data_IF_340018180415
#
_entry.id   IF_340018180415
#
_cell.length_a   1.000
_cell.length_b   1.000
_cell.length_c   1.000
_cell.angle_alpha   90.00
_cell.angle_beta   90.00
_cell.angle_gamma   90.00
#
_symmetry.space_group_name_H-M   'P 1'
#
loop_
_entity.id
_entity.type
_entity.pdbx_description
1 polymer ?
#
# COMPACT_ATOMS: atom_id res chain seq x y z
N UNK A 1 13.32 -17.65 -18.82
CA UNK A 1 13.78 -18.69 -17.56
C UNK A 1 12.77 -19.44 -17.13
N UNK A 2 12.40 -20.59 -17.10
CA UNK A 2 11.57 -21.47 -16.46
C UNK A 2 11.27 -21.25 -15.09
N UNK A 3 9.69 -21.10 -15.00
CA UNK A 3 9.13 -20.95 -13.29
C UNK A 3 8.95 -22.09 -12.15
N UNK A 4 9.75 -23.07 -12.74
CA UNK A 4 9.60 -24.45 -11.96
C UNK A 4 10.73 -24.51 -11.00
N UNK A 5 11.85 -24.27 -11.06
CA UNK A 5 13.23 -24.27 -10.48
C UNK A 5 12.84 -23.35 -8.87
N UNK A 6 12.15 -22.42 -8.15
CA UNK A 6 11.96 -21.81 -7.77
C UNK A 6 11.12 -22.88 -6.21
N UNK A 7 10.37 -23.73 -6.63
CA UNK A 7 9.22 -24.61 -5.39
C UNK A 7 10.14 -25.58 -5.09
N UNK A 8 10.94 -25.84 -5.38
CA UNK A 8 11.79 -27.22 -5.00
C UNK A 8 12.85 -26.95 -3.85
N UNK A 9 13.05 -25.28 -3.51
CA UNK A 9 13.98 -25.10 -2.50
C UNK A 9 13.83 -24.87 -1.59
N UNK A 10 12.32 -25.15 -1.27
CA UNK A 10 11.68 -24.45 0.15
C UNK A 10 11.39 -25.82 0.70
N UNK A 11 11.51 -27.30 0.02
CA UNK A 11 11.45 -28.37 0.76
C UNK A 11 12.33 -29.29 1.34
N UNK A 12 14.09 -28.57 0.72
CA UNK A 12 14.77 -29.24 1.02
C UNK A 12 15.29 -29.14 2.33
N UNK A 13 15.16 -28.03 3.41
CA UNK A 13 15.86 -27.80 4.69
C UNK A 13 14.84 -28.72 5.90
N UNK A 14 13.82 -29.32 5.69
CA UNK A 14 13.35 -30.26 6.82
C UNK A 14 13.99 -31.59 6.39
N UNK A 15 14.76 -32.19 6.12
CA UNK A 15 14.70 -33.64 6.49
C UNK A 15 16.05 -33.53 7.36
N UNK A 16 16.36 -33.11 8.49
CA UNK A 16 17.44 -33.19 9.26
C UNK A 16 16.16 -34.34 10.34
N UNK A 17 16.62 -35.65 10.41
CA UNK A 17 16.01 -37.16 11.69
C UNK A 17 16.55 -36.56 12.82
N UNK A 18 16.48 -35.79 13.25
CA UNK A 18 16.53 -35.21 14.86
C UNK A 18 15.75 -36.33 15.23
N UNK A 19 15.87 -37.21 15.99
CA UNK A 19 14.90 -37.97 17.22
C UNK A 19 14.58 -36.63 18.29
N UNK A 20 13.74 -35.91 18.13
CA UNK A 20 13.07 -35.32 19.14
C UNK A 20 12.41 -36.25 19.99
N UNK A 21 12.13 -36.40 21.48
CA UNK A 21 11.47 -36.63 22.03
C UNK A 21 9.98 -35.57 21.88
N UNK A 22 8.73 -36.01 21.53
CA UNK A 22 7.37 -35.05 21.15
C UNK A 22 7.45 -34.61 22.60
N UNK A 23 8.24 -33.12 22.62
CA UNK A 23 7.60 -32.33 23.73
C UNK A 23 6.19 -31.46 23.40
N UNK A 24 5.17 -32.11 23.43
CA UNK A 24 3.80 -31.38 22.44
C UNK A 24 3.96 -29.94 22.87
N UNK A 25 4.00 -29.30 21.56
CA UNK A 25 4.32 -27.33 21.80
C UNK A 25 2.72 -27.28 22.13
N UNK A 26 2.59 -26.64 22.83
CA UNK A 26 1.83 -26.08 23.75
C UNK A 26 1.64 -24.79 23.32
N UNK A 27 0.49 -24.11 22.64
CA UNK A 27 0.50 -22.81 22.23
C UNK A 27 0.15 -21.96 23.67
N UNK A 28 0.96 -20.68 23.64
CA UNK A 28 0.93 -19.90 24.96
C UNK A 28 -0.55 -19.18 25.13
N UNK A 29 -1.22 -19.37 26.08
CA UNK A 29 -2.58 -18.30 26.25
C UNK A 29 -2.42 -17.83 27.25
N UNK A 30 -1.75 -17.31 27.92
CA UNK A 30 -1.21 -16.52 29.17
C UNK A 30 -1.75 -15.08 28.43
N UNK A 31 -2.33 -13.91 29.25
CA UNK A 31 -2.53 -12.83 29.13
C UNK A 31 -1.40 -12.20 28.71
N UNK A 32 -0.05 -12.43 29.10
CA UNK A 32 1.17 -11.47 29.11
C UNK A 32 1.83 -12.30 27.72
N UNK A 33 1.29 -12.79 26.82
CA UNK A 33 2.09 -13.38 25.60
C UNK A 33 1.11 -12.31 24.50
N UNK A 34 -0.21 -11.21 24.84
CA UNK A 34 -0.25 -10.51 24.58
C UNK A 34 0.10 -9.16 24.39
N UNK A 35 0.14 -8.79 23.35
CA UNK A 35 0.51 -7.14 22.77
C UNK A 35 -0.85 -6.59 21.96
N UNK A 36 -1.32 -5.69 23.38
CA UNK A 36 -1.91 -4.48 21.73
C UNK A 36 -1.25 -2.88 21.65
N UNK A 37 -1.16 -2.77 20.29
CA UNK A 37 -0.81 -0.77 20.70
C UNK A 37 -1.42 -0.28 19.23
N UNK A 38 -2.02 1.34 19.67
CA UNK A 38 -2.66 1.90 18.99
C UNK A 38 -1.65 3.02 19.12
N UNK A 39 -1.81 4.16 17.94
CA UNK A 39 -1.17 4.98 17.05
C UNK A 39 -2.06 5.92 16.16
N UNK A 40 -1.37 7.42 16.48
CA UNK A 40 -2.33 7.94 15.49
C UNK A 40 -1.31 8.75 14.36
N UNK A 41 -1.28 9.66 13.82
CA UNK A 41 -0.05 10.17 13.06
C UNK A 41 -0.84 11.03 11.68
N UNK A 42 0.33 11.20 10.38
CA UNK A 42 -0.09 11.37 9.43
C UNK A 42 -0.17 10.53 8.44
N UNK A 43 -0.57 9.96 7.22
CA UNK A 43 -0.35 9.53 6.08
C UNK A 43 0.37 10.64 4.51
N UNK A 44 0.90 10.56 4.37
CA UNK A 44 1.32 11.22 2.96
C UNK A 44 1.75 10.12 1.39
N UNK A 45 1.84 10.64 0.44
CA UNK A 45 1.89 10.18 -0.29
C UNK A 45 1.79 10.41 -1.77
N UNK A 46 1.90 9.48 -3.30
CA UNK A 46 1.23 10.03 -4.47
C UNK A 46 0.84 8.43 -5.16
N UNK A 47 -0.26 8.33 -5.63
CA UNK A 47 -0.82 7.46 -6.71
C UNK A 47 -0.55 8.08 -7.83
N UNK A 48 0.17 6.68 -9.20
CA UNK A 48 -0.23 7.35 -10.35
C UNK A 48 -1.14 6.00 -11.29
N UNK A 49 -2.18 6.89 -12.33
CA UNK A 49 -2.57 6.02 -12.77
C UNK A 49 -2.07 6.44 -14.74
N UNK A 50 -2.26 5.08 -15.07
CA UNK A 50 -1.37 5.67 -16.76
C UNK A 50 -2.03 4.82 -17.50
N UNK A 51 -2.10 5.70 -18.62
CA UNK A 51 -2.85 5.05 -20.00
C UNK A 51 -1.89 4.93 -20.91
N UNK A 52 -1.47 3.39 -21.83
CA UNK A 52 -0.67 3.41 -22.75
C UNK A 52 -1.52 3.00 -24.19
N UNK A 53 -0.76 3.60 -25.18
CA UNK A 53 -1.40 3.17 -26.64
C UNK A 53 -0.49 1.36 -26.93
N UNK A 54 -1.63 0.53 -26.85
CA UNK A 54 -1.32 -0.87 -26.87
C UNK A 54 -0.36 -1.50 -28.35
N UNK A 55 -0.47 -0.21 -28.94
CA UNK A 55 0.49 -0.61 -30.64
C UNK A 55 1.55 -0.16 -30.43
N UNK A 56 2.23 0.91 -30.00
CA UNK A 56 3.18 1.16 -29.44
C UNK A 56 3.97 1.24 -28.19
N UNK A 57 2.97 0.70 -27.32
CA UNK A 57 3.58 1.40 -25.67
C UNK A 57 3.86 2.76 -25.19
N UNK A 58 3.61 3.36 -25.84
CA UNK A 58 3.57 4.97 -25.44
C UNK A 58 2.20 5.32 -24.58
N UNK A 59 3.00 6.07 -23.52
CA UNK A 59 2.34 6.53 -22.65
C UNK A 59 1.28 7.38 -23.55
N UNK A 60 -0.23 7.67 -23.21
CA UNK A 60 -0.75 8.54 -23.61
C UNK A 60 -1.61 8.85 -22.45
N UNK A 61 -1.70 8.48 -21.31
CA UNK A 61 -1.84 10.00 -20.21
C UNK A 61 -1.67 9.06 -18.87
N UNK A 62 -1.56 10.36 -17.69
CA UNK A 62 -1.02 10.15 -16.69
C UNK A 62 -1.96 10.94 -15.82
N UNK A 63 -2.10 9.90 -14.32
CA UNK A 63 -2.69 11.01 -13.50
C UNK A 63 -2.25 10.61 -12.25
N UNK A 64 -2.06 11.70 -11.49
CA UNK A 64 -1.23 12.12 -10.50
C UNK A 64 -1.87 12.57 -8.92
N UNK A 65 -2.28 11.65 -8.44
CA UNK A 65 -3.13 11.42 -6.83
C UNK A 65 -2.46 11.66 -6.00
N UNK A 66 -1.98 13.57 -5.32
CA UNK A 66 -1.22 13.34 -4.11
C UNK A 66 -2.48 12.78 -2.56
N UNK A 67 -1.51 12.78 -2.06
CA UNK A 67 -2.15 12.21 -0.27
C UNK A 67 -1.31 13.60 0.43
N UNK A 68 -1.78 14.43 0.92
CA UNK A 68 -0.96 15.52 1.62
C UNK A 68 -1.35 15.60 2.94
N UNK A 69 -0.86 14.79 4.00
CA UNK A 69 -0.72 14.61 5.46
C UNK A 69 -2.09 14.37 6.05
N UNK A 70 -2.96 13.60 5.10
CA UNK A 70 -4.46 12.64 5.88
C UNK A 70 -3.73 12.22 7.70
N UNK A 71 -4.63 12.64 8.42
CA UNK A 71 -4.98 11.91 9.64
C UNK A 71 -4.96 10.58 9.28
N UNK A 72 -4.68 9.97 10.27
CA UNK A 72 -4.71 8.62 10.13
C UNK A 72 -4.75 7.40 11.87
N UNK A 73 -5.23 7.21 11.91
CA UNK A 73 -5.71 5.82 13.32
C UNK A 73 -5.12 4.54 13.02
N UNK A 74 -4.26 4.01 13.71
CA UNK A 74 -3.31 2.82 13.50
C UNK A 74 -3.47 1.96 14.68
N UNK A 75 -3.74 0.47 14.33
CA UNK A 75 -4.08 -0.58 15.76
C UNK A 75 -3.44 -1.96 15.08
N UNK A 76 -2.74 -2.89 16.03
CA UNK A 76 -1.93 -3.48 16.07
C UNK A 76 -1.59 -4.18 17.33
N UNK A 77 -2.15 -5.88 17.05
CA UNK A 77 -2.67 -6.76 18.08
C UNK A 77 -1.59 -8.04 17.54
N UNK A 78 -0.38 -8.58 18.94
CA UNK A 78 0.32 -9.35 18.12
C UNK A 78 0.03 -10.39 19.64
N UNK A 79 0.39 -11.70 19.44
CA UNK A 79 0.27 -12.93 20.00
C UNK A 79 0.95 -13.74 19.77
N UNK A 80 1.90 -13.94 20.85
CA UNK A 80 3.56 -14.75 20.90
C UNK A 80 2.77 -15.94 21.33
N UNK A 81 2.19 -16.45 20.32
CA UNK A 81 1.78 -18.13 20.22
C UNK A 81 3.21 -19.41 20.81
N UNK A 82 4.05 -19.08 20.65
CA UNK A 82 5.40 -19.66 20.65
C UNK A 82 6.66 -18.84 21.27
N UNK A 83 7.06 -19.23 21.78
CA UNK A 83 8.79 -18.86 21.94
C UNK A 83 9.27 -18.16 20.72
N UNK A 84 9.25 -19.04 19.56
CA UNK A 84 9.64 -18.62 17.95
C UNK A 84 8.45 -18.26 17.03
N UNK A 85 7.54 -18.30 17.74
CA UNK A 85 6.46 -17.63 16.71
C UNK A 85 5.50 -16.61 17.17
N UNK A 86 5.13 -15.40 16.73
CA UNK A 86 4.69 -14.59 16.97
C UNK A 86 2.97 -14.49 15.82
N UNK A 87 1.85 -14.93 15.96
CA UNK A 87 0.94 -14.17 14.84
C UNK A 87 0.60 -12.73 15.43
N UNK A 88 -0.02 -11.69 13.93
CA UNK A 88 0.00 -10.43 14.13
C UNK A 88 -1.07 -9.76 13.48
N UNK A 89 -1.76 -8.84 13.90
CA UNK A 89 -2.94 -8.54 13.32
C UNK A 89 -2.64 -6.80 13.28
N UNK A 90 -2.54 -6.00 11.93
CA UNK A 90 -2.09 -4.44 12.02
C UNK A 90 -3.37 -4.27 11.37
N UNK A 91 -3.23 -2.89 11.27
CA UNK A 91 -3.81 -1.94 10.09
C UNK A 91 -4.08 -0.28 10.31
N UNK A 92 -4.33 0.46 9.55
CA UNK A 92 -4.84 1.71 9.96
C UNK A 92 -6.23 2.16 9.29
N UNK A 93 -6.34 2.84 9.66
CA UNK A 93 -7.31 4.24 8.82
C UNK A 93 -7.61 5.77 8.54
N UNK A 94 -7.77 6.47 7.71
CA UNK A 94 -7.96 7.91 7.91
C UNK A 94 -8.88 7.88 8.66
N UNK A 95 -8.86 9.37 9.36
CA UNK A 95 -9.99 9.42 10.62
C UNK A 95 -11.19 10.30 10.21
N UNK A 96 -10.57 10.66 8.42
CA UNK A 96 -12.06 11.58 8.38
C UNK A 96 -11.43 12.22 6.63
N UNK A 97 -11.86 12.73 5.62
CA UNK A 97 -11.22 13.05 4.60
C UNK A 97 -9.84 14.27 4.51
N UNK A 98 -9.53 13.88 3.56
CA UNK A 98 -7.93 14.50 3.78
C UNK A 98 -7.94 15.61 2.43
N UNK A 99 -7.09 15.89 2.41
CA UNK A 99 -6.22 17.09 1.77
C UNK A 99 -5.50 16.50 0.65
N UNK A 100 -5.91 16.39 -1.12
CA UNK A 100 -5.12 15.99 -1.97
C UNK A 100 -4.94 16.64 -2.93
N UNK A 101 -4.65 16.51 -3.98
CA UNK A 101 -4.27 17.38 -5.31
C UNK A 101 -3.94 16.06 -6.57
N UNK A 102 -4.98 16.66 -7.98
CA UNK A 102 -4.81 15.61 -8.76
C UNK A 102 -4.71 16.40 -9.95
N UNK A 103 -3.54 16.09 -10.94
CA UNK A 103 -3.27 16.34 -12.04
C UNK A 103 -3.38 15.71 -13.26
N UNK A 104 -3.16 15.87 -14.16
CA UNK A 104 -3.69 14.72 -15.19
C UNK A 104 -2.84 15.48 -16.71
N UNK A 105 -2.28 14.61 -17.25
CA UNK A 105 -1.21 15.17 -18.11
C UNK A 105 -1.40 14.17 -19.57
N UNK A 106 -1.50 14.90 -20.71
CA UNK A 106 -1.64 13.89 -21.97
C UNK A 106 -0.81 14.51 -22.71
N UNK A 107 -0.37 13.11 -23.62
CA UNK A 107 0.24 12.95 -24.61
C UNK A 107 -0.62 12.65 -26.05
N UNK A 108 -1.50 13.71 -26.68
CA UNK A 108 -1.97 13.40 -28.08
C UNK A 108 -1.59 13.14 -29.08
N UNK A 109 0.22 14.45 -29.06
CA UNK A 109 0.67 14.35 -30.37
C UNK A 109 1.85 13.31 -30.23
N UNK A 110 2.14 12.31 -31.29
CA UNK A 110 2.87 11.43 -31.07
C UNK A 110 4.28 12.30 -31.44
N UNK A 111 4.19 12.86 -32.50
CA UNK A 111 5.57 13.64 -32.85
C UNK A 111 6.08 14.59 -31.55
N UNK A 112 5.53 14.96 -30.83
CA UNK A 112 5.99 15.40 -29.36
C UNK A 112 6.35 14.51 -27.83
N UNK A 113 7.35 15.00 -27.48
CA UNK A 113 8.08 14.23 -26.04
C UNK A 113 7.38 14.85 -25.25
N UNK A 114 6.47 15.76 -24.92
CA UNK A 114 6.11 16.77 -23.68
C UNK A 114 4.57 16.45 -23.72
N UNK A 115 4.31 16.62 -23.13
CA UNK A 115 2.46 16.67 -23.07
C UNK A 115 1.96 17.73 -23.38
N UNK A 116 0.96 17.32 -24.16
CA UNK A 116 -0.02 18.25 -25.12
C UNK A 116 -1.07 18.77 -24.30
N UNK A 117 -1.74 18.34 -23.23
CA UNK A 117 -2.92 18.44 -22.16
C UNK A 117 -2.78 18.40 -20.86
N UNK A 118 -3.17 19.23 -20.03
CA UNK A 118 -2.54 19.23 -18.95
C UNK A 118 -3.66 19.64 -17.89
N UNK A 119 -4.34 19.12 -17.36
CA UNK A 119 -5.51 19.85 -16.18
C UNK A 119 -4.72 19.28 -14.77
N UNK A 120 -5.34 20.51 -14.04
CA UNK A 120 -5.12 20.97 -12.01
C UNK A 120 -5.78 20.89 -11.27
N UNK A 121 -6.01 20.10 -10.24
CA UNK A 121 -7.12 20.35 -9.70
C UNK A 121 -6.97 20.10 -8.10
N UNK A 122 -6.51 21.47 -7.51
CA UNK A 122 -6.58 21.77 -6.20
C UNK A 122 -7.13 21.33 -5.36
N UNK A 123 -8.59 21.28 -5.47
CA UNK A 123 -9.78 21.05 -4.61
C UNK A 123 -9.94 19.39 -4.86
N UNK A 124 -8.90 18.83 -4.21
CA UNK A 124 -9.22 17.04 -4.42
C UNK A 124 -8.81 16.59 -2.87
N UNK A 125 -10.13 15.68 -2.73
CA UNK A 125 -10.11 15.33 -1.10
C UNK A 125 -9.02 13.65 -1.49
N UNK A 126 -8.84 13.16 -0.33
CA UNK A 126 -8.59 11.94 0.28
C UNK A 126 -9.89 11.45 0.94
N UNK A 127 -11.04 10.76 0.10
CA UNK A 127 -12.11 10.50 0.32
C UNK A 127 -12.14 9.32 1.71
N UNK A 128 -11.15 8.53 1.90
CA UNK A 128 -10.57 7.44 2.24
C UNK A 128 -9.10 7.01 2.11
N UNK A 129 -8.37 6.73 3.16
CA UNK A 129 -6.98 5.15 2.86
C UNK A 129 -6.97 4.65 3.88
N UNK A 130 -6.61 3.05 3.67
CA UNK A 130 -6.93 2.30 4.36
C UNK A 130 -5.93 0.89 4.20
N UNK A 131 -5.40 0.42 5.28
CA UNK A 131 -4.66 -0.71 5.22
C UNK A 131 -5.04 -2.21 6.07
N UNK A 132 -4.87 -3.04 6.01
CA UNK A 132 -5.30 -4.34 6.48
C UNK A 132 -4.19 -5.28 6.08
N UNK A 133 -3.25 -5.66 7.36
CA UNK A 133 -2.12 -6.42 7.81
C UNK A 133 -2.34 -8.31 8.48
N UNK A 134 -2.18 -9.29 8.16
CA UNK A 134 -2.28 -10.62 8.87
C UNK A 134 -0.98 -11.19 8.66
N UNK A 135 0.39 -11.38 9.71
CA UNK A 135 1.33 -12.15 9.68
C UNK A 135 1.55 -13.00 10.77
N UNK A 136 2.54 -13.77 10.63
CA UNK A 136 2.98 -14.23 11.34
C UNK A 136 4.44 -14.35 11.16
N UNK A 137 5.70 -13.89 12.50
CA UNK A 137 6.84 -14.04 12.46
C UNK A 137 7.56 -14.73 13.02
N UNK A 138 8.36 -15.32 12.04
CA UNK A 138 9.44 -16.87 12.81
C UNK A 138 10.78 -16.16 13.22
N UNK A 139 10.76 -16.62 14.99
CA UNK A 139 12.39 -15.80 15.79
C UNK A 139 13.14 -16.83 15.29
N UNK A 140 14.37 -16.18 14.63
CA UNK A 140 15.53 -17.54 14.33
C UNK A 140 16.61 -16.90 15.43
N UNK A 141 16.66 -16.09 15.56
CA UNK A 141 17.61 -15.62 16.63
C UNK A 141 17.10 -15.07 17.04
N UNK A 142 17.47 -15.11 18.98
CA UNK A 142 16.89 -14.34 20.19
C UNK A 142 17.74 -14.51 20.94
N UNK A 143 17.56 -13.40 22.28
CA UNK A 143 18.39 -13.51 23.67
C UNK A 143 17.69 -12.43 24.36
N UNK A 144 17.94 -12.12 25.31
CA UNK A 144 17.30 -11.08 26.39
C UNK A 144 17.51 -9.81 25.81
N UNK A 145 18.33 -8.94 24.59
CA UNK A 145 18.22 -7.93 23.65
C UNK A 145 17.97 -7.63 22.94
N UNK A 146 18.15 -9.21 22.00
CA UNK A 146 17.64 -9.07 20.77
C UNK A 146 16.57 -9.81 20.11
N UNK A 147 15.64 -9.87 19.51
CA UNK A 147 15.51 -11.03 18.11
C UNK A 147 15.61 -10.68 17.06
N UNK A 148 15.82 -11.25 15.55
CA UNK A 148 15.69 -11.35 14.23
C UNK A 148 14.87 -12.74 14.15
N UNK A 149 14.56 -12.20 13.03
CA UNK A 149 13.79 -13.48 12.20
C UNK A 149 13.11 -12.91 10.64
N UNK A 150 12.17 -13.84 10.26
CA UNK A 150 11.55 -13.64 9.15
C UNK A 150 10.01 -13.75 9.41
N UNK A 151 9.19 -12.96 8.10
CA UNK A 151 8.03 -12.93 8.25
C UNK A 151 7.14 -13.07 6.79
N UNK A 152 6.16 -13.44 7.09
CA UNK A 152 5.19 -14.14 5.82
C UNK A 152 3.58 -13.35 6.24
N UNK A 153 2.62 -12.61 5.23
CA UNK A 153 1.46 -12.44 5.80
C UNK A 153 1.01 -11.71 4.21
N UNK A 154 -0.20 -11.22 4.67
CA UNK A 154 -0.95 -10.97 3.56
C UNK A 154 -1.41 -9.40 4.00
N UNK A 155 -1.36 -8.65 2.93
CA UNK A 155 -1.63 -7.25 3.09
C UNK A 155 -2.35 -6.70 1.77
N UNK A 156 -3.70 -5.74 2.42
CA UNK A 156 -4.38 -5.05 1.48
C UNK A 156 -4.61 -3.75 2.03
N UNK A 157 -4.02 -2.70 0.74
CA UNK A 157 -4.32 -1.16 0.50
C UNK A 157 -5.14 -0.42 0.13
N UNK A 158 -5.97 0.30 0.52
CA UNK A 158 -6.51 0.97 -0.32
C UNK A 158 -6.96 2.16 -0.24
N UNK A 159 -7.12 3.30 -1.37
CA UNK A 159 -7.00 4.64 -1.66
C UNK A 159 -8.12 5.02 -2.13
N UNK A 160 -8.92 6.33 -1.69
CA UNK A 160 -9.66 7.10 -2.96
C UNK A 160 -9.50 8.69 -2.86
N UNK A 161 -10.05 9.29 -4.24
CA UNK A 161 -10.11 10.50 -4.08
C UNK A 161 -10.90 11.03 -4.76
N UNK A 162 -11.55 12.36 -4.71
CA UNK A 162 -12.11 13.01 -5.68
C UNK A 162 -11.43 14.44 -6.06
N UNK A 163 -11.61 14.57 -7.03
CA UNK A 163 -11.38 16.23 -7.90
C UNK A 163 -12.66 16.87 -8.17
N UNK A 164 -12.36 18.16 -7.62
CA UNK A 164 -13.41 18.99 -8.03
C UNK A 164 -12.90 19.92 -8.56
N UNK A 165 -13.64 20.93 -9.89
CA UNK A 165 -13.29 21.86 -10.21
C UNK A 165 -11.55 22.05 -10.94
N UNK A 166 -11.13 23.24 -11.09
CA UNK A 166 -10.07 23.11 -10.89
C UNK A 166 -9.30 23.82 -12.64
N UNK A 167 -8.39 24.04 -13.26
CA UNK A 167 -7.85 24.67 -14.35
C UNK A 167 -7.21 23.60 -15.27
N UNK A 168 -7.40 24.21 -16.83
CA UNK A 168 -7.01 23.39 -17.93
C UNK A 168 -6.23 23.78 -18.74
N UNK A 169 -5.37 23.80 -19.48
CA UNK A 169 -4.77 23.82 -20.37
C UNK A 169 -4.26 22.62 -21.71
N UNK A 170 -5.26 22.88 -22.75
CA UNK A 170 -5.27 21.91 -23.77
C UNK A 170 -4.67 22.08 -25.24
N UNK A 171 -3.93 21.48 -25.97
CA UNK A 171 -3.83 21.74 -27.14
C UNK A 171 -2.80 22.49 -27.16
N UNK A 172 -1.55 22.06 -26.30
CA UNK A 172 -0.13 23.11 -25.88
C UNK A 172 -0.34 24.72 -25.85
N UNK A 173 -1.65 24.89 -24.96
CA UNK A 173 -2.28 26.16 -24.34
C UNK A 173 -3.34 26.93 -25.67
N UNK A 174 -3.38 26.38 -26.68
CA UNK A 174 -4.76 26.86 -27.40
C UNK A 174 -6.02 26.99 -26.75
N UNK A 175 -6.35 25.97 -25.53
CA UNK A 175 -7.58 26.04 -24.99
C UNK A 175 -7.12 26.04 -23.64
N UNK A 176 -7.52 26.86 -22.96
CA UNK A 176 -7.08 27.41 -21.61
C UNK A 176 -8.74 27.62 -20.81
N UNK A 177 -8.69 27.38 -19.03
CA UNK A 177 -9.89 27.43 -19.13
C UNK A 177 -9.82 27.19 -17.72
N UNK A 178 -10.83 26.92 -17.40
CA UNK A 178 -11.68 26.57 -15.75
C UNK A 178 -13.03 25.75 -15.57
N UNK A 179 -12.52 24.49 -14.62
CA UNK A 179 -13.52 23.77 -14.63
C UNK A 179 -14.84 24.40 -13.79
N UNK A 180 -16.11 24.10 -13.59
CA UNK A 180 -16.78 24.98 -12.53
C UNK A 180 -16.33 24.31 -10.88
N UNK A 181 -16.35 25.74 -10.89
CA UNK A 181 -16.15 25.42 -8.85
C UNK A 181 -17.00 24.40 -8.12
N UNK A 182 -16.21 23.28 -7.43
CA UNK A 182 -17.11 22.53 -6.75
C UNK A 182 -18.08 21.28 -7.47
N UNK A 183 -17.76 21.22 -8.53
CA UNK A 183 -18.42 20.06 -9.58
C UNK A 183 -17.78 18.98 -9.47
N UNK A 184 -17.92 17.77 -9.75
CA UNK A 184 -17.27 16.64 -9.59
C UNK A 184 -16.68 16.27 -10.89
N UNK A 185 -14.84 16.57 -10.89
CA UNK A 185 -14.47 16.07 -12.46
C UNK A 185 -14.41 14.49 -12.26
N UNK A 186 -13.51 13.83 -11.51
CA UNK A 186 -12.67 12.58 -11.42
C UNK A 186 -12.82 11.96 -10.09
N UNK A 187 -13.50 10.26 -10.15
CA UNK A 187 -13.41 10.01 -8.83
C UNK A 187 -12.54 8.80 -8.80
N UNK A 188 -11.35 8.76 -8.12
CA UNK A 188 -10.67 7.11 -8.14
C UNK A 188 -10.28 6.49 -6.99
N UNK A 189 -10.43 5.11 -7.36
CA UNK A 189 -9.97 4.72 -6.03
C UNK A 189 -9.11 3.80 -6.50
N UNK A 190 -7.89 3.21 -5.41
CA UNK A 190 -7.12 2.06 -5.86
C UNK A 190 -7.14 1.12 -4.96
N UNK A 191 -6.94 -0.01 -5.07
CA UNK A 191 -6.56 -1.27 -4.27
C UNK A 191 -5.44 -2.36 -4.83
N UNK A 192 -4.83 -2.08 -3.61
CA UNK A 192 -3.34 -3.11 -3.82
C UNK A 192 -4.01 -4.31 -2.77
N UNK A 193 -3.93 -5.68 -3.16
CA UNK A 193 -3.31 -7.27 -2.29
C UNK A 193 -2.40 -7.61 -2.35
N UNK A 194 -1.53 -8.23 -1.66
CA UNK A 194 -0.84 -9.26 -2.00
C UNK A 194 -0.51 -10.38 -0.73
N UNK A 195 -0.34 -11.49 -1.03
CA UNK A 195 0.41 -12.25 0.09
C UNK A 195 2.14 -11.74 0.06
N UNK A 196 3.06 -11.35 0.80
CA UNK A 196 4.56 -10.96 0.50
C UNK A 196 5.48 -11.95 2.34
N UNK A 197 6.64 -12.05 1.68
CA UNK A 197 7.37 -12.23 2.87
C UNK A 197 8.33 -11.21 3.55
N UNK A 198 8.94 -11.37 4.40
CA UNK A 198 10.03 -10.03 5.02
C UNK A 198 10.71 -10.46 6.31
N UNK A 199 11.59 -9.38 6.42
CA UNK A 199 12.92 -9.35 7.66
C UNK A 199 12.04 -8.93 8.94
N UNK A 200 12.49 -9.09 10.12
CA UNK A 200 11.94 -8.30 11.21
C UNK A 200 13.11 -8.40 12.19
N UNK A 201 12.56 -7.20 13.31
CA UNK A 201 14.41 -7.10 13.67
C UNK A 201 13.46 -6.36 15.08
N UNK A 202 14.22 -6.42 16.33
CA UNK A 202 13.65 -5.61 17.62
C UNK A 202 15.17 -6.41 18.36
N UNK A 203 15.44 -4.61 18.77
CA UNK A 203 16.42 -4.91 19.66
C UNK A 203 15.73 -3.56 20.95
N UNK A 204 16.57 -3.88 22.43
CA UNK A 204 16.47 -3.45 23.59
C UNK A 204 17.38 -3.07 24.22
N UNK A 205 17.38 -1.77 24.89
CA UNK A 205 18.53 -1.68 25.50
C UNK A 205 18.00 -0.63 26.71
N UNK A 206 18.27 -1.29 28.21
CA UNK A 206 17.07 -0.74 29.21
C UNK A 206 16.23 -0.79 28.73
N UNK A 207 15.32 0.54 28.65
CA UNK A 207 13.86 1.38 28.60
C UNK A 207 13.79 0.98 27.64
N UNK A 208 14.78 1.24 26.16
CA UNK A 208 14.64 1.45 25.08
C UNK A 208 13.92 0.13 24.40
N UNK A 209 13.10 0.01 23.26
CA UNK A 209 13.08 -0.54 22.13
C UNK A 209 13.05 0.15 20.63
N UNK A 210 13.84 -0.72 20.16
CA UNK A 210 13.88 -0.85 18.44
C UNK A 210 13.46 -1.81 17.74
N UNK A 211 12.38 -1.12 17.10
CA UNK A 211 11.66 -2.70 16.31
C UNK A 211 12.36 -1.86 14.35
N UNK A 212 12.60 -2.97 13.66
CA UNK A 212 12.64 -2.97 12.12
C UNK A 212 11.68 -3.55 11.66
N UNK A 213 11.32 -3.67 10.03
CA UNK A 213 10.83 -4.66 9.52
C UNK A 213 10.58 -4.54 7.77
N UNK A 214 11.52 -5.76 6.75
CA UNK A 214 11.26 -5.33 5.42
C UNK A 214 10.36 -5.86 4.81
N UNK A 215 9.30 -5.64 4.20
CA UNK A 215 7.99 -6.41 3.37
C UNK A 215 8.73 -6.84 2.01
N UNK A 216 8.50 -7.54 1.17
CA UNK A 216 8.36 -8.11 -0.74
C UNK A 216 7.49 -8.67 -0.54
N UNK A 217 6.88 -8.48 -1.42
CA UNK A 217 6.34 -9.24 -2.24
C UNK A 217 6.26 -8.75 -4.26
N UNK A 218 6.48 -9.98 -4.79
CA UNK A 218 6.54 -10.38 -6.50
C UNK A 218 5.29 -10.47 -6.57
N UNK A 219 4.04 -10.07 -5.96
CA UNK A 219 2.92 -10.87 -6.46
C UNK A 219 1.87 -9.81 -6.12
N UNK A 220 1.85 -8.61 -6.34
CA UNK A 220 0.79 -7.76 -6.20
C UNK A 220 -0.09 -7.63 -7.50
N UNK A 221 -1.54 -7.48 -7.02
CA UNK A 221 -2.46 -7.15 -7.62
C UNK A 221 -3.06 -6.18 -7.60
N UNK A 222 -3.32 -5.11 -8.31
CA UNK A 222 -3.20 -4.01 -8.27
C UNK A 222 -5.19 -3.84 -9.19
N UNK A 223 -5.89 -3.33 -8.40
CA UNK A 223 -7.11 -2.76 -9.07
C UNK A 223 -7.30 -1.32 -9.17
N UNK A 224 -8.13 -0.49 -10.06
CA UNK A 224 -8.32 0.67 -9.51
C UNK A 224 -9.90 0.81 -10.36
N UNK A 225 -11.00 2.18 -10.20
CA UNK A 225 -11.79 2.57 -10.50
C UNK A 225 -11.46 3.97 -11.01
N UNK A 226 -11.96 4.28 -12.16
CA UNK A 226 -11.85 5.98 -12.76
C UNK A 226 -12.92 6.16 -13.26
N UNK A 227 -13.41 7.70 -12.62
CA UNK A 227 -15.16 7.96 -12.62
C UNK A 227 -14.91 9.21 -13.07
N UNK A 228 -15.11 9.18 -14.70
CA UNK A 228 -15.11 10.80 -14.88
C UNK A 228 -16.44 11.20 -15.31
N UNK A 229 -17.04 12.00 -14.47
CA UNK A 229 -18.19 12.19 -14.18
C UNK A 229 -18.36 13.37 -15.09
N UNK A 230 -18.24 14.46 -15.57
CA UNK A 230 -18.27 15.36 -17.02
C UNK A 230 -18.51 14.49 -18.43
N UNK A 231 -18.07 13.26 -18.48
CA UNK A 231 -17.76 12.37 -19.77
C UNK A 231 -18.84 11.63 -19.74
N UNK A 232 -19.45 11.06 -18.55
CA UNK A 232 -20.08 9.84 -18.27
C UNK A 232 -19.33 8.46 -18.84
N UNK A 233 -18.04 8.54 -18.37
CA UNK A 233 -17.15 7.97 -18.62
C UNK A 233 -16.50 6.78 -17.25
N UNK A 234 -16.63 5.29 -17.22
CA UNK A 234 -15.80 4.90 -16.10
C UNK A 234 -14.72 3.81 -16.88
N UNK A 235 -13.25 3.84 -15.83
CA UNK A 235 -12.63 2.85 -16.52
C UNK A 235 -12.24 2.04 -15.31
N UNK A 236 -11.83 0.43 -15.25
CA UNK A 236 -11.73 -0.21 -14.48
C UNK A 236 -10.43 -1.03 -15.12
N UNK A 237 -9.14 -0.97 -14.10
CA UNK A 237 -8.25 -1.44 -14.74
C UNK A 237 -7.73 -2.68 -13.89
N UNK A 238 -7.26 -3.80 -14.31
CA UNK A 238 -6.98 -4.63 -13.70
C UNK A 238 -5.42 -5.52 -13.90
N UNK A 239 -4.37 -5.38 -13.13
CA UNK A 239 -3.61 -6.27 -12.95
C UNK A 239 -3.08 -6.98 -12.26
N UNK A 240 -2.27 -8.45 -12.63
CA UNK A 240 -1.90 -9.03 -11.77
C UNK A 240 -0.58 -9.35 -11.17
N UNK A 241 -0.02 -8.49 -11.54
CA UNK A 241 1.82 -8.56 -11.48
C UNK A 241 2.54 -7.58 -11.23
N UNK A 242 3.04 -7.30 -10.08
CA UNK A 242 3.64 -6.47 -9.93
C UNK A 242 4.54 -6.12 -8.40
N UNK A 243 5.77 -5.66 -7.92
CA UNK A 243 6.24 -5.38 -6.66
C UNK A 243 6.14 -4.56 -6.42
N UNK A 244 5.98 -4.87 -4.38
CA UNK A 244 5.98 -4.20 -3.22
C UNK A 244 7.15 -4.63 -2.25
N UNK A 245 7.32 -3.02 -2.09
CA UNK A 245 8.58 -2.86 -0.84
C UNK A 245 8.27 -1.85 0.15
N UNK A 246 8.13 -2.45 1.19
CA UNK A 246 8.01 -1.60 2.25
C UNK A 246 8.63 -1.83 3.37
N UNK A 247 8.92 -1.24 4.13
CA UNK A 247 10.11 -0.47 5.76
C UNK A 247 8.99 0.13 6.36
N UNK A 248 9.70 -0.32 7.59
CA UNK A 248 8.97 0.04 8.68
C UNK A 248 10.17 0.66 10.07
N UNK A 249 10.53 1.12 11.02
CA UNK A 249 10.94 1.43 11.96
C UNK A 249 10.22 1.76 12.94
N UNK A 250 10.28 1.96 14.15
CA UNK A 250 10.03 2.50 15.40
C UNK A 250 11.07 2.24 16.76
N UNK A 251 10.99 3.42 17.51
CA UNK A 251 12.11 3.49 18.43
C UNK A 251 10.49 4.13 20.07
N UNK A 252 11.03 2.71 20.72
CA UNK A 252 9.78 3.69 21.85
C UNK A 252 10.53 3.19 23.18
N UNK A 253 9.73 3.77 23.99
CA UNK A 253 10.59 3.95 25.81
C UNK A 253 9.31 3.45 26.43
N UNK A 254 9.86 2.22 27.51
CA UNK A 254 8.65 1.69 28.15
C UNK A 254 8.81 2.56 29.37
N UNK A 255 7.69 2.92 30.02
CA UNK A 255 7.53 3.94 30.91
C UNK A 255 7.07 3.35 31.91
N UNK A 256 6.56 1.95 32.14
CA UNK A 256 6.21 0.59 32.85
C UNK A 256 6.69 -0.64 32.40
N UNK A 257 7.26 -1.60 32.59
CA UNK A 257 7.34 -2.88 32.45
C UNK A 257 6.24 -3.44 31.11
N UNK A 258 5.27 -2.75 31.34
CA UNK A 258 4.24 -3.23 30.40
C UNK A 258 3.60 -2.14 30.00
N UNK A 259 4.12 -1.09 29.99
CA UNK A 259 3.65 -0.08 28.62
C UNK A 259 4.67 0.63 28.39
N UNK A 260 4.34 0.68 26.98
CA UNK A 260 5.55 1.38 25.92
C UNK A 260 4.80 2.62 25.13
N UNK A 261 5.59 4.36 25.31
CA UNK A 261 5.40 4.90 23.88
C UNK A 261 6.18 4.98 23.08
N UNK A 262 5.68 4.87 21.69
CA UNK A 262 7.06 4.65 20.73
C UNK A 262 6.32 5.54 19.58
N UNK A 263 7.18 6.15 18.75
CA UNK A 263 7.22 6.53 16.92
C UNK A 263 7.38 5.62 15.97
N UNK A 264 6.54 5.92 15.45
CA UNK A 264 6.70 4.45 14.46
C UNK A 264 7.03 5.67 12.68
N UNK A 265 8.01 5.09 12.27
CA UNK A 265 7.79 5.63 10.35
C UNK A 265 7.76 4.38 9.40
N UNK A 266 6.93 4.25 8.52
CA UNK A 266 6.29 3.25 8.14
C UNK A 266 6.84 3.90 6.08
N UNK A 267 7.31 3.15 5.51
CA UNK A 267 7.45 3.65 4.18
C UNK A 267 6.80 2.68 3.02
N UNK A 268 5.86 2.59 2.00
CA UNK A 268 5.39 1.10 1.28
C UNK A 268 5.41 2.18 0.20
N UNK A 269 6.03 1.28 -1.18
CA UNK A 269 5.97 1.70 -2.53
C UNK A 269 5.37 0.18 -3.60
N UNK A 270 4.24 0.40 -4.37
CA UNK A 270 4.11 -0.35 -5.28
C UNK A 270 4.61 0.12 -6.78
N UNK A 271 5.19 -0.98 -7.05
CA UNK A 271 5.91 -0.35 -8.12
C UNK A 271 4.93 -0.68 -9.99
N UNK A 272 5.15 0.27 -10.85
CA UNK A 272 3.96 -0.01 -11.66
C UNK A 272 3.76 -1.41 -11.88
N UNK A 273 2.10 -1.86 -11.95
CA UNK A 273 1.51 -3.02 -12.69
C UNK A 273 0.98 -2.66 -14.02
N UNK A 274 1.19 -3.11 -14.82
CA UNK A 274 0.30 -3.14 -16.03
C UNK A 274 -0.71 -4.14 -16.56
N UNK A 275 -1.34 -3.68 -17.12
CA UNK A 275 -3.00 -4.43 -17.65
C UNK A 275 -3.96 -4.13 -17.97
N UNK A 276 -5.02 -4.40 -18.32
CA UNK A 276 -6.01 -4.07 -19.47
C UNK A 276 -7.19 -2.96 -18.83
N UNK A 277 -7.76 -2.50 -19.33
CA UNK A 277 -8.83 -1.50 -19.03
C UNK A 277 -10.30 -2.27 -19.43
N UNK A 278 -11.10 -1.85 -18.66
CA UNK A 278 -12.45 -2.10 -19.17
C UNK A 278 -13.38 -0.63 -19.26
N UNK A 279 -13.36 -0.22 -20.18
CA UNK A 279 -14.48 1.17 -20.68
C UNK A 279 -15.64 0.90 -20.55
N UNK A 280 -16.85 1.92 -19.93
CA UNK A 280 -17.88 1.95 -19.76
C UNK A 280 -18.77 3.47 -20.04
N UNK A 281 -19.10 3.35 -20.87
CA UNK A 281 -20.04 4.76 -21.14
C UNK A 281 -21.33 4.46 -20.31
N UNK A 282 -21.28 5.55 -19.06
CA UNK A 282 -22.49 5.16 -18.45
C UNK A 282 -23.76 5.74 -18.65
N UNK A 283 -24.12 6.53 -19.47
CA UNK A 283 -25.03 7.15 -20.44
C UNK A 283 -25.49 6.30 -21.57
N UNK A 284 -25.26 5.34 -22.38
CA UNK A 284 -25.45 4.69 -23.29
C UNK A 284 -25.76 3.30 -22.75
N UNK A 285 -24.70 2.79 -21.56
CA UNK A 285 -24.28 1.09 -21.66
C UNK A 285 -23.47 0.90 -22.22
N UNK A 286 -22.82 1.02 -23.09
CA UNK A 286 -22.08 0.66 -24.10
C UNK A 286 -20.89 0.75 -23.15
N UNK A 287 -20.01 -0.80 -23.51
CA UNK A 287 -18.55 -0.78 -22.96
C UNK A 287 -17.87 -1.49 -23.77
N UNK A 288 -16.12 -1.65 -23.50
CA UNK A 288 -14.80 -1.97 -24.22
C UNK A 288 -14.26 -2.39 -23.70
N UNK A 289 -13.67 -3.56 -23.74
CA UNK A 289 -12.29 -4.04 -23.20
C UNK A 289 -11.03 -3.76 -24.00
N UNK A 290 -9.83 -3.38 -23.63
CA UNK A 290 -8.90 -3.24 -24.25
C UNK A 290 -8.01 -4.63 -23.37
N UNK A 291 -7.32 -5.24 -23.96
CA UNK A 291 -6.43 -6.10 -23.09
C UNK A 291 -5.15 -5.76 -23.37
N UNK A 292 -3.87 -6.40 -22.67
CA UNK A 292 -2.30 -6.05 -22.82
C UNK A 292 -1.67 -5.23 -21.79
N UNK A 293 -1.12 -4.33 -22.07
CA UNK A 293 -0.51 -3.10 -21.39
C UNK A 293 -1.08 -1.69 -21.59
N UNK A 294 -2.73 -2.00 -21.70
CA UNK A 294 -3.41 -0.78 -22.22
C UNK A 294 -3.07 0.59 -20.30
N UNK A 295 -3.21 -0.17 -19.49
CA UNK A 295 -3.27 0.92 -18.26
C UNK A 295 -1.91 0.53 -17.27
N UNK A 296 -1.46 1.21 -16.08
CA UNK A 296 -0.66 1.19 -15.25
C UNK A 296 -0.94 2.04 -14.07
N UNK A 297 -1.04 1.25 -12.85
CA UNK A 297 -1.14 1.38 -11.70
C UNK A 297 -0.03 1.12 -10.23
N UNK A 298 0.27 2.51 -10.17
CA UNK A 298 1.21 2.06 -9.09
C UNK A 298 0.81 3.70 -7.34
N UNK A 299 1.59 3.22 -6.80
CA UNK A 299 1.46 3.84 -5.14
C UNK A 299 2.71 3.95 -4.70
N UNK A 300 2.80 4.91 -3.51
CA UNK A 300 4.29 5.34 -2.84
C UNK A 300 3.63 5.94 -2.08
N UNK A 301 3.76 5.80 -0.60
CA UNK A 301 3.43 5.80 0.45
C UNK A 301 4.47 6.12 2.05
N UNK A 302 4.00 7.03 2.33
CA UNK A 302 4.54 7.04 4.03
C UNK A 302 3.66 7.53 5.23
N UNK A 303 3.65 6.94 6.14
CA UNK A 303 3.26 7.09 7.46
C UNK A 303 4.15 7.51 8.74
N UNK A 304 3.59 8.74 9.75
CA UNK A 304 4.47 8.59 10.68
C UNK A 304 3.28 8.63 11.77
N UNK A 305 3.34 8.09 12.51
CA UNK A 305 2.99 7.72 13.90
C UNK A 305 3.53 8.06 15.06
N UNK A 306 3.00 8.35 16.60
CA UNK A 306 3.32 8.90 17.68
C UNK A 306 2.18 7.49 18.60
N UNK A 307 2.02 6.71 19.33
CA UNK A 307 1.16 5.80 19.78
C UNK A 307 1.79 5.33 21.71
N UNK A 308 0.91 4.74 22.02
CA UNK A 308 1.30 3.45 23.25
C UNK A 308 0.45 2.24 22.73
N UNK A 309 1.82 1.33 23.77
CA UNK A 309 1.67 -0.42 23.60
C UNK A 309 1.63 -0.93 24.79
N UNK A 310 0.49 -1.70 25.11
CA UNK A 310 0.38 -2.30 26.62
C UNK A 310 0.70 -3.73 25.95
N UNK A 311 1.28 -4.70 27.09
CA UNK A 311 1.71 -6.03 26.59
C UNK A 311 0.81 -6.33 28.42
N UNK A 312 -0.13 -7.10 28.22
CA UNK A 312 -0.80 -7.52 29.23
C UNK A 312 -0.20 -8.75 30.04
#
# INVERSE_FOLDING_TARGET
MNKSTITLMMMAMLSGTAYAESTQLTPNFSPESVTVSTSAGMLSGKSHELVYDTGTGRKVSQLDWKIKNVAILKGDISWDAYSFLTLNARGWTSLASGAGHMDDYDWMNDNQSGWTDHSSHPSTNVNYANEFDLNAKGWIFQNENYKAGVMAGYQETRFSWTATGGSYNYDNGSYTGEFPAGERGIGYSQRFSMPYIGLVGQYRINDFEFNALFKFSDWVRAHDNDEHYMRDLTFREKTTSSRYYGTSIDAGYYVTPNAKVFAEFTYSKYEEAKGGTHIIDTNSGESVSIGGDAAGISNKNYTITAGLQYRF
#
